data_IF_489776883317
#
_entry.id   IF_489776883317
#
_cell.length_a   1.000
_cell.length_b   1.000
_cell.length_c   1.000
_cell.angle_alpha   90.00
_cell.angle_beta   90.00
_cell.angle_gamma   90.00
#
_symmetry.space_group_name_H-M   'P 1'
#
loop_
_entity.id
_entity.type
_entity.pdbx_description
1 polymer ?
#
# COMPACT_ATOMS: atom_id res chain seq x y z
N UNK A 1 1.82 19.42 3.61
CA UNK A 1 2.34 19.15 2.42
C UNK A 1 1.54 17.74 2.66
N UNK A 2 0.11 17.45 1.67
CA UNK A 2 -0.28 16.36 1.38
C UNK A 2 0.18 15.02 0.87
N UNK A 3 -0.72 13.54 0.82
CA UNK A 3 -0.01 12.51 0.96
C UNK A 3 0.66 12.77 -0.38
N UNK A 4 -0.15 12.67 -1.85
CA UNK A 4 0.17 13.20 -2.94
C UNK A 4 1.34 13.99 -3.51
N UNK A 5 1.35 15.28 -2.89
CA UNK A 5 2.45 16.81 -2.96
C UNK A 5 3.85 15.40 -2.70
N UNK A 6 3.71 14.70 -1.63
CA UNK A 6 5.13 13.73 -1.30
C UNK A 6 5.71 12.61 -2.64
N UNK A 7 4.02 12.28 -3.20
CA UNK A 7 4.17 11.23 -4.10
C UNK A 7 4.79 12.08 -5.31
N UNK A 8 4.30 13.18 -5.84
CA UNK A 8 4.50 13.96 -7.08
C UNK A 8 6.19 14.63 -6.76
N UNK A 9 6.92 14.66 -5.73
CA UNK A 9 7.66 15.36 -5.60
C UNK A 9 8.74 14.50 -6.44
N UNK A 10 8.89 12.80 -6.11
CA UNK A 10 9.48 11.73 -6.26
C UNK A 10 9.31 11.40 -7.24
N UNK A 11 7.83 11.12 -8.12
CA UNK A 11 7.23 10.52 -9.26
C UNK A 11 7.60 11.26 -10.08
N UNK A 12 7.12 10.61 -11.44
CA UNK A 12 7.08 11.07 -12.79
C UNK A 12 5.82 11.25 -13.26
N UNK A 13 5.02 12.35 -12.91
CA UNK A 13 3.89 12.11 -13.66
C UNK A 13 3.84 12.52 -15.16
N UNK A 14 2.65 11.76 -16.25
CA UNK A 14 2.63 11.40 -17.39
C UNK A 14 1.71 11.42 -17.83
N UNK A 15 1.02 12.32 -18.49
CA UNK A 15 -0.25 12.69 -19.19
C UNK A 15 -0.41 12.07 -20.23
N UNK A 16 0.87 12.20 -21.11
CA UNK A 16 0.57 11.88 -22.54
C UNK A 16 1.89 10.73 -23.09
N UNK A 17 1.53 10.05 -23.86
CA UNK A 17 2.72 9.13 -24.31
C UNK A 17 2.26 9.43 -25.90
N UNK A 18 3.61 9.25 -26.50
CA UNK A 18 3.64 9.17 -28.30
C UNK A 18 4.48 8.53 -28.62
N UNK A 19 4.03 7.31 -29.75
CA UNK A 19 4.98 6.36 -30.10
C UNK A 19 5.54 6.81 -31.84
N UNK A 20 6.48 6.49 -31.70
CA UNK A 20 7.54 6.55 -33.03
C UNK A 20 7.19 5.49 -33.94
N UNK A 21 6.99 5.40 -35.18
CA UNK A 21 8.14 4.32 -36.14
C UNK A 21 8.37 4.93 -36.99
N UNK A 22 9.40 4.24 -37.87
CA UNK A 22 10.39 4.92 -38.68
C UNK A 22 10.39 7.25 -38.99
N UNK A 23 10.44 7.44 -38.02
CA UNK A 23 10.14 8.78 -38.07
C UNK A 23 8.69 9.42 -37.85
N UNK A 24 7.81 8.62 -38.02
CA UNK A 24 6.33 9.10 -38.05
C UNK A 24 5.31 8.85 -36.99
N UNK A 25 4.49 9.39 -36.42
CA UNK A 25 4.19 9.29 -35.19
C UNK A 25 2.70 8.44 -35.37
N UNK A 26 2.98 7.15 -34.28
CA UNK A 26 1.97 6.19 -34.45
C UNK A 26 0.67 6.06 -33.21
N UNK A 27 -0.60 6.47 -34.20
CA UNK A 27 -1.67 6.41 -33.05
C UNK A 27 -2.58 4.93 -32.50
N UNK A 28 -2.39 4.83 -31.25
CA UNK A 28 -3.50 3.65 -30.69
C UNK A 28 -2.67 2.83 -30.74
N UNK A 29 -1.43 3.17 -30.48
CA UNK A 29 -0.54 2.26 -29.53
C UNK A 29 0.13 2.19 -27.88
N UNK A 30 0.24 1.70 -27.51
CA UNK A 30 0.56 1.26 -26.33
C UNK A 30 0.02 2.15 -24.83
N UNK A 31 0.55 3.57 -24.53
CA UNK A 31 -0.50 4.04 -23.15
C UNK A 31 -1.61 4.87 -23.80
N UNK A 32 -1.72 5.23 -25.13
CA UNK A 32 -3.29 5.86 -25.60
C UNK A 32 -4.68 5.21 -25.15
N UNK A 33 -4.07 3.67 -24.89
CA UNK A 33 -5.30 3.15 -24.60
C UNK A 33 -5.56 3.55 -23.06
N UNK A 34 -4.98 3.70 -21.91
CA UNK A 34 -5.19 4.27 -20.86
C UNK A 34 -5.02 5.67 -20.59
N UNK A 35 -4.64 6.25 -21.73
CA UNK A 35 -4.90 7.98 -21.32
C UNK A 35 -6.64 8.04 -21.25
N UNK A 36 -7.43 7.07 -22.01
CA UNK A 36 -9.12 7.74 -21.44
C UNK A 36 -9.05 7.32 -20.62
N UNK A 37 -8.74 6.32 -19.67
CA UNK A 37 -9.07 6.14 -18.14
C UNK A 37 -8.38 7.24 -17.39
N UNK A 38 -7.79 7.73 -17.33
CA UNK A 38 -7.79 8.63 -16.01
C UNK A 38 -8.00 10.25 -16.86
N UNK A 39 -8.35 10.64 -18.13
CA UNK A 39 -8.47 11.92 -18.49
C UNK A 39 -9.73 12.30 -17.93
N UNK A 40 -10.69 11.91 -17.20
CA UNK A 40 -11.68 12.17 -16.91
C UNK A 40 -11.45 12.21 -14.87
N UNK A 41 -10.46 11.86 -14.66
CA UNK A 41 -10.33 12.18 -13.09
C UNK A 41 -9.58 13.18 -12.52
N UNK A 42 -9.47 13.32 -11.70
CA UNK A 42 -9.08 14.91 -10.76
C UNK A 42 -7.61 14.73 -10.86
N UNK A 43 -6.44 13.88 -11.42
CA UNK A 43 -5.29 13.53 -11.29
C UNK A 43 -5.66 12.69 -12.86
N UNK A 44 -5.47 13.40 -14.19
CA UNK A 44 -5.67 12.80 -15.39
C UNK A 44 -3.82 12.70 -16.10
N UNK A 45 -3.48 11.97 -15.29
CA UNK A 45 -2.20 11.37 -15.26
C UNK A 45 -1.82 10.32 -14.56
N UNK A 46 -0.69 9.37 -14.94
CA UNK A 46 0.01 8.08 -14.10
C UNK A 46 1.23 8.56 -13.33
N UNK A 47 1.19 8.87 -12.51
CA UNK A 47 2.19 8.54 -11.67
C UNK A 47 2.94 7.26 -11.69
N UNK A 48 4.05 7.85 -12.13
CA UNK A 48 5.12 6.49 -12.36
C UNK A 48 5.92 6.71 -10.87
N UNK A 49 5.95 5.71 -9.89
CA UNK A 49 6.56 5.78 -8.56
C UNK A 49 6.91 4.89 -8.46
N UNK A 50 8.35 4.28 -7.89
CA UNK A 50 8.77 2.92 -7.63
C UNK A 50 8.21 2.26 -6.20
N UNK A 51 7.61 1.52 -6.13
CA UNK A 51 6.74 0.78 -5.11
C UNK A 51 7.61 0.90 -3.08
N UNK A 52 8.77 0.70 -3.60
CA UNK A 52 9.85 1.57 -2.85
C UNK A 52 9.58 2.55 -1.85
N UNK A 53 9.70 3.68 -3.21
CA UNK A 53 9.23 5.49 -2.57
C UNK A 53 7.98 5.63 -1.63
N UNK A 54 6.54 5.09 -2.29
CA UNK A 54 5.45 4.95 -2.34
C UNK A 54 4.95 4.20 -1.19
N UNK A 55 5.94 3.33 -0.21
CA UNK A 55 5.97 2.19 0.61
C UNK A 55 6.65 3.14 1.98
N UNK A 56 7.72 3.53 1.49
CA UNK A 56 8.19 4.97 2.50
C UNK A 56 7.67 6.09 2.74
N UNK A 57 6.89 6.57 1.98
CA UNK A 57 6.15 7.38 2.13
C UNK A 57 4.61 7.09 3.21
N UNK A 58 4.32 6.15 2.56
CA UNK A 58 2.89 5.56 3.15
C UNK A 58 3.29 5.25 4.93
N UNK A 59 4.80 5.26 5.13
CA UNK A 59 4.83 4.66 6.11
C UNK A 59 4.89 5.42 7.15
N UNK A 60 5.84 7.02 6.61
CA UNK A 60 5.93 8.04 7.20
C UNK A 60 4.63 9.14 7.55
N UNK A 61 4.01 9.02 6.39
CA UNK A 61 2.08 9.64 6.95
C UNK A 61 1.53 8.41 7.66
N UNK A 62 1.12 7.56 8.30
CA UNK A 62 1.26 6.82 9.36
C UNK A 62 1.87 6.94 10.16
N UNK A 63 2.96 7.02 10.35
CA UNK A 63 3.56 7.22 11.73
C UNK A 63 3.67 8.66 11.95
N UNK A 64 2.98 9.72 10.89
CA UNK A 64 2.91 11.52 11.67
C UNK A 64 1.45 11.18 12.19
N UNK A 65 0.42 9.89 11.72
CA UNK A 65 -0.80 9.92 12.57
C UNK A 65 -0.57 8.55 13.52
N UNK A 66 0.27 8.79 14.21
CA UNK A 66 0.13 7.64 15.32
C UNK A 66 0.17 6.45 15.14
N UNK A 67 0.46 5.81 14.03
CA UNK A 67 -0.02 4.39 13.38
C UNK A 67 1.47 3.84 13.18
N UNK A 68 2.00 3.18 13.92
CA UNK A 68 3.60 3.20 13.42
C UNK A 68 3.60 1.53 12.62
N UNK A 69 3.90 1.35 11.49
CA UNK A 69 3.73 0.06 11.25
C UNK A 69 5.41 -0.96 11.52
N UNK A 70 5.03 -1.98 12.08
CA UNK A 70 5.93 -3.09 12.42
C UNK A 70 6.24 -3.96 11.54
N UNK A 71 7.43 -3.69 10.94
CA UNK A 71 8.04 -4.33 9.84
C UNK A 71 9.53 -5.01 9.87
N UNK A 72 10.03 -5.88 9.55
CA UNK A 72 9.70 -6.58 9.04
C UNK A 72 8.90 -7.68 10.15
N UNK A 73 7.89 -8.34 9.97
CA UNK A 73 7.36 -9.52 10.48
C UNK A 73 6.12 -10.11 9.49
N UNK A 74 5.80 -11.15 10.24
CA UNK A 74 5.04 -12.39 9.89
C UNK A 74 3.91 -13.04 10.84
N UNK A 75 2.88 -13.39 10.21
CA UNK A 75 1.82 -13.65 10.95
C UNK A 75 1.91 -15.23 10.90
N UNK A 76 1.75 -15.86 12.00
CA UNK A 76 2.45 -17.11 11.80
C UNK A 76 0.81 -17.81 11.83
N UNK A 77 0.10 -17.49 12.63
CA UNK A 77 -1.22 -18.19 12.81
C UNK A 77 -2.39 -17.26 13.39
N UNK A 78 -3.44 -17.59 13.51
CA UNK A 78 -4.46 -17.02 14.42
C UNK A 78 -5.32 -17.63 15.06
N UNK A 79 -6.33 -17.56 15.74
CA UNK A 79 -7.68 -18.03 15.76
C UNK A 79 -8.82 -17.17 16.58
N UNK A 80 -9.79 -17.58 16.16
CA UNK A 80 -11.06 -17.11 16.62
C UNK A 80 -11.86 -17.53 17.92
N UNK A 81 -11.78 -16.87 18.61
CA UNK A 81 -12.93 -17.07 19.83
C UNK A 81 -14.38 -18.11 19.83
N UNK A 82 -14.71 -19.10 20.19
CA UNK A 82 -15.62 -19.64 19.06
C UNK A 82 -17.30 -19.23 19.89
N UNK A 83 -16.77 -18.32 20.54
CA UNK A 83 -18.11 -17.66 21.07
C UNK A 83 -17.84 -16.01 21.71
N UNK A 84 -18.14 -15.43 20.67
CA UNK A 84 -17.54 -13.76 20.31
C UNK A 84 -18.43 -13.36 22.04
N UNK A 85 -19.42 -14.00 22.58
CA UNK A 85 -19.86 -13.21 23.73
C UNK A 85 -18.81 -13.52 25.26
N UNK A 86 -17.85 -14.55 25.10
CA UNK A 86 -16.99 -14.80 25.74
C UNK A 86 -15.35 -14.21 25.39
N UNK A 87 -15.42 -13.36 24.46
CA UNK A 87 -13.95 -12.91 24.27
C UNK A 87 -13.67 -12.13 25.21
N UNK A 88 -12.47 -12.31 25.89
CA UNK A 88 -12.11 -11.27 27.12
C UNK A 88 -12.34 -9.83 26.11
N UNK A 89 -12.32 -8.48 26.56
CA UNK A 89 -11.86 -7.52 26.05
C UNK A 89 -12.44 -7.01 24.49
N UNK A 90 -13.61 -7.89 24.00
CA UNK A 90 -14.26 -7.70 22.78
C UNK A 90 -13.09 -7.66 21.55
N UNK A 91 -12.28 -8.86 21.94
CA UNK A 91 -11.17 -8.96 20.74
C UNK A 91 -10.98 -10.41 20.40
N UNK A 92 -12.33 -10.80 19.83
CA UNK A 92 -12.30 -12.14 19.59
C UNK A 92 -10.88 -13.02 18.70
N UNK A 93 -10.35 -12.54 18.24
CA UNK A 93 -9.05 -12.79 17.20
C UNK A 93 -8.00 -12.58 18.28
N UNK A 94 -6.70 -14.01 18.21
CA UNK A 94 -5.64 -13.94 19.02
C UNK A 94 -4.99 -14.56 17.91
N UNK A 95 -3.89 -13.30 17.41
CA UNK A 95 -2.59 -13.52 16.78
C UNK A 95 -1.25 -13.88 17.14
N UNK A 96 -0.67 -14.74 16.42
CA UNK A 96 0.42 -15.13 16.68
C UNK A 96 1.54 -14.18 15.68
N UNK A 97 2.48 -13.30 16.18
CA UNK A 97 3.32 -12.65 15.01
C UNK A 97 4.52 -13.23 15.27
N UNK A 98 5.76 -13.67 14.32
CA UNK A 98 6.70 -13.41 14.46
C UNK A 98 7.69 -12.21 13.86
N UNK A 99 8.64 -11.87 14.25
CA UNK A 99 10.07 -10.89 13.13
C UNK A 99 11.65 -11.39 13.23
N UNK A 100 12.44 -11.28 11.95
CA UNK A 100 13.40 -11.46 11.91
C UNK A 100 14.53 -10.95 12.92
N UNK A 101 16.01 -11.37 12.45
CA UNK A 101 16.19 -12.07 13.75
C UNK A 101 17.14 -11.45 14.90
N UNK A 102 17.61 -12.36 15.66
CA UNK A 102 18.77 -11.87 16.37
C UNK A 102 17.80 -12.53 18.42
N UNK A 103 17.16 -12.37 18.40
CA UNK A 103 16.11 -13.00 19.46
C UNK A 103 14.15 -13.34 18.43
N UNK A 104 14.27 -14.71 18.29
CA UNK A 104 12.79 -15.12 18.03
C UNK A 104 12.04 -14.17 18.86
N UNK A 105 11.27 -13.15 18.75
CA UNK A 105 10.01 -12.61 20.06
C UNK A 105 8.90 -12.74 19.16
N UNK A 106 8.45 -14.00 19.50
CA UNK A 106 6.86 -14.21 19.05
C UNK A 106 6.07 -13.39 20.01
N UNK A 107 5.29 -12.81 19.13
CA UNK A 107 4.28 -11.93 20.03
C UNK A 107 2.90 -12.18 19.44
N UNK A 108 2.23 -12.08 20.94
CA UNK A 108 0.89 -12.51 20.85
C UNK A 108 -0.02 -10.82 20.99
N UNK A 109 -0.47 -10.64 19.74
CA UNK A 109 -1.60 -9.60 19.20
C UNK A 109 -3.05 -9.92 19.38
N UNK A 110 -4.26 -9.28 20.60
CA UNK A 110 -5.47 -9.82 20.60
C UNK A 110 -5.60 -8.77 19.34
N UNK A 111 -6.98 -8.82 18.71
CA UNK A 111 -7.81 -8.18 17.69
C UNK A 111 -9.10 -8.45 17.37
N UNK A 112 -9.26 -7.05 17.25
CA UNK A 112 -11.75 -7.29 16.92
C UNK A 112 -11.44 -7.76 15.18
N UNK A 113 -10.49 -6.93 14.55
CA UNK A 113 -10.79 -7.82 12.86
C UNK A 113 -9.20 -8.39 12.88
N UNK A 114 -8.83 -9.07 11.66
CA UNK A 114 -8.00 -9.21 10.90
C UNK A 114 -7.93 -8.74 9.68
N UNK A 115 -7.23 -8.11 8.91
CA UNK A 115 -7.73 -7.74 7.23
C UNK A 115 -6.35 -8.08 6.47
N UNK A 116 -6.56 -8.93 5.80
CA UNK A 116 -5.32 -9.51 4.42
C UNK A 116 -5.49 -8.82 3.52
N UNK A 117 -4.23 -8.07 3.38
CA UNK A 117 -4.20 -7.18 2.09
C UNK A 117 -2.79 -7.88 1.16
#
# INVERSE_FOLDING_TARGET
>A
MDLFDDMAQIGLCASKGFTYRDGERVHGRGWSHFERLFSQTLFPFVLNLRLKYSEDIFRARLAALGVPVHAPATLETFTLDPDPTTAADDHPITATISTPAHHPATRTVRAKYIVGA
#
